data_IF_875051800281
#
_entry.id   IF_875051800281
#
_cell.length_a   1.000
_cell.length_b   1.000
_cell.length_c   1.000
_cell.angle_alpha   90.00
_cell.angle_beta   90.00
_cell.angle_gamma   90.00
#
_symmetry.space_group_name_H-M   'P 1'
#
loop_
_entity.id
_entity.type
_entity.pdbx_description
1 polymer ?
#
# COMPACT_ATOMS: atom_id res chain seq x y z
N UNK A 1 -16.05 -14.56 0.51
CA UNK A 1 -16.29 -13.36 0.50
C UNK A 1 -15.81 -13.35 -0.99
N UNK A 2 -15.10 -12.97 -1.39
CA UNK A 2 -13.90 -12.38 -2.97
C UNK A 2 -14.85 -13.73 -3.67
N UNK A 3 -15.17 -14.54 -3.79
CA UNK A 3 -15.93 -15.31 -5.04
C UNK A 3 -17.56 -14.57 -4.97
N UNK A 4 -18.38 -14.61 -3.87
CA UNK A 4 -19.32 -14.09 -3.39
C UNK A 4 -19.71 -12.60 -4.07
N UNK A 5 -18.91 -11.58 -3.54
CA UNK A 5 -18.18 -9.97 -4.37
C UNK A 5 -18.67 -10.31 -5.92
N UNK A 6 -17.69 -10.54 -6.55
CA UNK A 6 -17.33 -10.78 -7.77
C UNK A 6 -18.78 -11.61 -8.94
N UNK A 7 -19.45 -12.52 -7.70
CA UNK A 7 -20.96 -12.49 -8.65
C UNK A 7 -21.72 -11.84 -8.51
N UNK A 8 -21.85 -10.87 -7.36
CA UNK A 8 -22.78 -9.85 -7.20
C UNK A 8 -22.69 -8.58 -7.93
N UNK A 9 -21.44 -8.75 -8.27
CA UNK A 9 -20.75 -7.54 -9.13
C UNK A 9 -21.07 -7.97 -10.38
N UNK A 10 -21.15 -9.18 -11.12
CA UNK A 10 -21.23 -10.08 -12.32
C UNK A 10 -19.28 -9.41 -12.95
N UNK A 11 -18.67 -9.60 -12.02
CA UNK A 11 -17.38 -9.78 -12.67
C UNK A 11 -16.90 -10.99 -12.37
N UNK A 12 -15.63 -11.11 -13.25
CA UNK A 12 -14.22 -12.35 -13.46
C UNK A 12 -13.42 -12.10 -12.84
N UNK A 13 -12.71 -12.68 -12.02
CA UNK A 13 -11.32 -12.85 -12.05
C UNK A 13 -10.74 -14.28 -11.32
N UNK A 14 -9.23 -14.57 -11.44
CA UNK A 14 -9.14 -15.72 -11.31
C UNK A 14 -8.37 -15.77 -9.55
N UNK A 15 -8.62 -16.64 -9.02
CA UNK A 15 -8.55 -16.50 -7.34
C UNK A 15 -7.80 -17.28 -7.34
N UNK A 16 -6.77 -17.02 -6.92
CA UNK A 16 -5.28 -18.04 -6.34
C UNK A 16 -5.07 -18.02 -4.71
N UNK A 17 -5.15 -18.91 -3.78
CA UNK A 17 -5.08 -18.77 -2.15
C UNK A 17 -3.32 -19.01 -2.86
N UNK A 18 -2.52 -17.81 -1.93
CA UNK A 18 -1.30 -17.91 -1.57
C UNK A 18 -0.72 -16.85 -1.11
N UNK A 19 0.87 -16.67 -0.45
CA UNK A 19 1.02 -15.70 0.44
C UNK A 19 1.80 -14.69 -0.70
N UNK A 20 1.52 -13.49 -0.55
CA UNK A 20 2.36 -12.53 -1.33
C UNK A 20 3.61 -12.65 -1.02
N UNK A 21 4.20 -13.35 -0.31
CA UNK A 21 5.57 -13.19 0.31
C UNK A 21 6.24 -15.15 -0.05
N UNK A 22 5.43 -15.00 -0.77
CA UNK A 22 6.06 -16.70 -1.51
C UNK A 22 5.53 -16.89 -3.08
N UNK A 23 5.67 -15.80 -4.04
CA UNK A 23 5.10 -15.86 -5.33
C UNK A 23 5.15 -17.04 -6.11
N UNK A 24 6.57 -17.94 -5.76
CA UNK A 24 7.22 -19.25 -6.84
C UNK A 24 5.71 -20.26 -6.32
N UNK A 25 4.87 -20.30 -5.14
CA UNK A 25 4.24 -21.05 -5.06
C UNK A 25 2.84 -20.65 -6.01
N UNK A 26 2.59 -19.79 -6.59
CA UNK A 26 1.36 -19.51 -6.87
C UNK A 26 1.50 -18.92 -8.28
N UNK A 27 2.59 -18.10 -8.85
CA UNK A 27 2.93 -17.30 -9.79
C UNK A 27 3.45 -18.39 -10.98
N UNK A 28 3.04 -18.07 -12.42
CA UNK A 28 3.02 -18.44 -13.42
C UNK A 28 4.40 -18.02 -14.65
N UNK A 29 5.09 -17.05 -13.47
CA UNK A 29 5.86 -16.62 -14.35
C UNK A 29 5.69 -15.38 -15.48
N UNK A 30 3.99 -15.12 -15.64
CA UNK A 30 4.13 -13.90 -16.86
C UNK A 30 3.79 -12.86 -15.69
N UNK A 31 4.60 -11.70 -16.01
CA UNK A 31 5.08 -10.14 -15.45
C UNK A 31 3.67 -9.09 -15.44
N UNK A 32 3.25 -9.22 -14.27
CA UNK A 32 2.34 -8.03 -13.98
C UNK A 32 2.24 -6.31 -14.57
N UNK A 33 1.63 -6.25 -15.02
CA UNK A 33 1.69 -4.72 -15.76
C UNK A 33 1.46 -3.59 -14.29
N UNK A 34 -0.04 -3.96 -13.29
CA UNK A 34 -0.21 -3.90 -12.34
C UNK A 34 -0.27 -4.37 -11.31
N UNK A 35 0.10 -4.05 -10.28
CA UNK A 35 -0.35 -4.95 -8.72
C UNK A 35 -0.35 -3.92 -7.82
N UNK A 36 -1.65 -4.14 -7.38
CA UNK A 36 -2.31 -3.85 -5.73
C UNK A 36 -1.65 -4.32 -5.06
N UNK A 37 -1.07 -4.02 -4.19
CA UNK A 37 -0.57 -4.85 -2.27
C UNK A 37 -1.56 -4.09 -1.44
N UNK A 38 -2.09 -5.00 -0.67
CA UNK A 38 -3.20 -3.90 0.33
C UNK A 38 -2.60 -5.36 1.32
N UNK A 39 -1.78 -4.20 1.97
CA UNK A 39 -0.79 -4.69 3.22
C UNK A 39 -1.46 -4.88 4.54
N UNK A 40 -0.86 -6.12 4.94
CA UNK A 40 -1.46 -6.37 6.84
C UNK A 40 -0.70 -4.90 7.42
N UNK A 41 -1.46 -4.67 7.90
CA UNK A 41 -1.18 -3.40 8.83
C UNK A 41 -1.83 -3.42 10.08
N UNK A 42 -1.42 -2.54 11.12
CA UNK A 42 -2.10 -2.06 12.41
C UNK A 42 -3.21 -1.90 12.26
N UNK A 43 -3.70 -1.57 11.31
CA UNK A 43 -5.14 -0.54 11.07
C UNK A 43 -5.54 0.15 11.98
N UNK A 44 -4.70 1.03 12.40
CA UNK A 44 -4.63 2.56 13.38
C UNK A 44 -5.25 3.51 12.97
N UNK A 45 -5.56 3.67 11.16
CA UNK A 45 -6.51 4.38 10.36
C UNK A 45 -8.27 4.05 10.87
N UNK A 46 -8.57 3.12 11.10
CA UNK A 46 -9.88 2.28 11.52
C UNK A 46 -10.32 2.60 12.08
N UNK A 47 -9.59 2.92 13.55
CA UNK A 47 -9.76 2.63 14.92
C UNK A 47 -11.17 3.35 15.62
N UNK A 48 -11.83 4.16 14.55
CA UNK A 48 -12.82 5.07 14.58
C UNK A 48 -14.01 3.58 14.80
N UNK A 49 -13.82 2.65 13.81
CA UNK A 49 -14.83 1.60 13.24
C UNK A 49 -14.19 0.61 14.38
N UNK A 50 -13.20 0.48 14.90
CA UNK A 50 -12.56 -0.34 15.75
C UNK A 50 -11.56 -0.32 16.77
N UNK A 51 -12.28 0.20 18.25
CA UNK A 51 -11.66 1.13 19.22
C UNK A 51 -11.08 -0.32 20.07
N UNK A 52 -11.31 -1.33 19.55
CA UNK A 52 -10.27 -2.32 20.47
C UNK A 52 -8.50 -2.61 19.78
N UNK A 53 -8.10 -1.81 18.51
CA UNK A 53 -7.26 -1.63 18.01
C UNK A 53 -6.29 -0.93 19.21
N UNK A 54 -6.90 0.27 19.71
CA UNK A 54 -5.76 0.66 20.57
C UNK A 54 -5.45 -0.34 22.07
N UNK A 55 -6.43 -1.29 21.95
CA UNK A 55 -5.71 -1.64 23.48
C UNK A 55 -5.12 -3.22 23.22
N UNK A 56 -5.06 -3.32 22.29
CA UNK A 56 -4.75 -4.86 21.27
C UNK A 56 -3.57 -4.58 20.70
N UNK A 57 -3.16 -3.93 20.15
CA UNK A 57 -1.59 -3.08 19.56
C UNK A 57 -0.54 -2.50 20.00
N UNK A 58 0.57 -3.84 19.98
CA UNK A 58 1.62 -3.40 20.41
C UNK A 58 2.66 -2.84 20.01
N UNK A 59 3.59 -1.84 20.59
CA UNK A 59 4.75 -1.33 19.58
C UNK A 59 5.54 -2.30 19.03
N UNK A 60 5.72 -3.74 19.82
CA UNK A 60 6.47 -4.70 18.83
C UNK A 60 5.66 -5.31 17.80
N UNK A 61 4.28 -5.31 17.21
CA UNK A 61 3.51 -5.63 16.86
C UNK A 61 3.63 -4.48 15.00
N UNK A 62 4.33 -3.03 15.59
CA UNK A 62 4.36 -2.49 14.34
C UNK A 62 5.59 -2.72 13.92
N UNK A 63 6.37 -3.10 14.43
CA UNK A 63 7.80 -3.55 13.61
C UNK A 63 7.70 -4.72 13.01
N UNK A 64 7.11 -5.59 13.68
CA UNK A 64 6.73 -7.05 12.96
C UNK A 64 5.87 -6.76 11.82
N UNK A 65 5.11 -6.25 11.77
CA UNK A 65 3.86 -5.56 10.57
C UNK A 65 4.97 -4.38 9.14
N UNK A 66 5.86 -4.19 9.68
CA UNK A 66 6.74 -2.94 8.54
C UNK A 66 7.93 -3.70 8.00
N UNK A 67 8.26 -4.71 9.06
CA UNK A 67 9.07 -5.99 8.56
C UNK A 67 8.36 -6.83 6.96
N UNK A 68 7.35 -7.11 7.46
CA UNK A 68 6.21 -7.80 6.79
C UNK A 68 6.09 -7.15 5.40
N UNK A 69 5.67 -6.04 5.50
CA UNK A 69 5.37 -5.27 3.87
C UNK A 69 6.49 -4.75 3.46
N UNK A 70 7.69 -4.66 3.88
CA UNK A 70 8.78 -4.45 3.18
C UNK A 70 9.11 -6.45 2.68
N UNK A 71 8.56 -7.07 3.55
CA UNK A 71 9.36 -8.34 2.42
C UNK A 71 8.08 -8.27 1.49
N UNK A 72 6.84 -7.94 1.18
CA UNK A 72 6.13 -8.19 0.50
C UNK A 72 6.33 -7.77 -0.41
N UNK A 73 6.44 -6.23 -0.26
CA UNK A 73 7.18 -5.36 -1.65
C UNK A 73 8.07 -6.04 -2.26
N UNK A 74 9.24 -6.62 -1.77
CA UNK A 74 10.44 -6.99 -2.20
C UNK A 74 10.34 -8.12 -2.87
N UNK A 75 9.32 -9.10 -2.72
CA UNK A 75 9.33 -10.23 -3.03
C UNK A 75 7.85 -9.94 -4.46
N UNK A 76 7.22 -9.24 -4.51
CA UNK A 76 6.23 -8.80 -5.68
C UNK A 76 7.16 -7.79 -6.41
N UNK A 77 8.06 -7.00 -6.07
CA UNK A 77 8.47 -6.01 -7.49
C UNK A 77 9.17 -6.57 -8.55
N UNK A 78 9.62 -8.19 -8.28
CA UNK A 78 10.36 -8.81 -9.35
C UNK A 78 9.12 -9.26 -10.61
N UNK A 79 8.22 -9.36 -9.82
CA UNK A 79 6.98 -10.31 -10.96
C UNK A 79 6.58 -8.86 -11.72
N UNK A 80 6.47 -7.54 -11.15
CA UNK A 80 5.93 -6.51 -12.44
C UNK A 80 7.05 -6.34 -13.40
N UNK A 81 6.29 -6.17 -14.79
CA UNK A 81 6.82 -6.06 -15.71
C UNK A 81 7.89 -4.60 -15.87
N UNK A 82 8.68 -4.40 -16.76
CA UNK A 82 9.37 -3.23 -16.97
C UNK A 82 8.32 -2.30 -17.45
N UNK A 83 8.50 -1.09 -17.07
CA UNK A 83 7.34 0.20 -17.20
C UNK A 83 5.61 -0.09 -16.41
N UNK A 84 5.80 -1.29 -15.59
CA UNK A 84 4.68 -1.18 -14.98
C UNK A 84 4.60 -0.82 -13.84
N UNK A 85 3.37 -0.58 -13.00
CA UNK A 85 3.03 0.05 -12.11
C UNK A 85 2.59 -0.79 -10.98
N UNK A 86 3.08 -0.34 -9.27
CA UNK A 86 2.59 -1.47 -8.16
C UNK A 86 1.96 -0.29 -6.93
N UNK A 87 0.73 -0.77 -6.90
CA UNK A 87 0.12 0.33 -5.98
C UNK A 87 0.15 -0.31 -4.22
N UNK A 88 0.99 0.52 -3.81
CA UNK A 88 1.01 -0.25 -2.53
C UNK A 88 -0.30 0.77 -1.12
N UNK A 89 -1.21 0.21 -0.87
CA UNK A 89 -2.06 0.32 0.12
C UNK A 89 -2.04 -0.23 1.53
N UNK A 90 -2.47 0.64 2.36
CA UNK A 90 -2.80 0.38 4.17
C UNK A 90 -3.86 1.14 4.44
N UNK A 91 -4.27 0.65 5.45
CA UNK A 91 -5.32 1.35 6.51
C UNK A 91 -4.65 1.74 7.54
N UNK A 92 -3.39 1.84 7.74
CA UNK A 92 -2.29 2.10 9.06
C UNK A 92 -2.28 3.89 8.76
N UNK A 93 -2.31 4.54 9.97
CA UNK A 93 -1.69 5.94 10.29
C UNK A 93 -0.43 6.08 10.84
N UNK A 94 -0.01 4.81 10.93
CA UNK A 94 1.95 5.34 10.95
C UNK A 94 2.54 4.77 10.12
N UNK A 95 3.39 6.30 10.09
CA UNK A 95 4.53 6.45 9.07
C UNK A 95 5.55 4.97 8.89
N UNK A 96 5.89 4.01 10.18
CA UNK A 96 6.53 3.00 10.17
C UNK A 96 6.44 2.01 9.49
N UNK A 97 4.92 1.92 9.12
CA UNK A 97 3.88 1.04 7.86
C UNK A 97 4.17 1.93 6.85
N UNK A 98 4.02 2.86 6.34
CA UNK A 98 3.67 3.47 5.20
C UNK A 98 5.19 4.17 4.79
N UNK A 99 5.03 5.60 4.80
CA UNK A 99 6.55 6.41 4.06
C UNK A 99 7.79 5.48 4.21
N UNK A 100 8.01 5.44 5.44
CA UNK A 100 9.04 5.00 6.02
C UNK A 100 9.42 3.37 4.97
N UNK A 101 8.50 2.88 4.74
CA UNK A 101 8.75 1.17 3.96
C UNK A 101 9.02 1.76 2.69
N UNK A 102 8.06 2.52 2.49
CA UNK A 102 8.86 2.68 0.68
C UNK A 102 9.72 3.71 0.94
N UNK A 103 10.01 4.36 1.51
CA UNK A 103 11.51 5.47 1.51
C UNK A 103 12.48 4.28 1.36
N UNK A 104 12.58 2.94 2.72
CA UNK A 104 13.31 2.24 2.49
C UNK A 104 13.47 1.64 1.31
N UNK A 105 12.48 0.84 0.65
CA UNK A 105 12.22 0.37 -0.56
C UNK A 105 12.68 1.11 -1.66
N UNK A 106 12.98 2.44 -1.89
CA UNK A 106 13.39 2.83 -2.93
C UNK A 106 14.72 3.42 -2.89
N UNK A 107 15.44 3.54 -1.91
CA UNK A 107 16.55 3.59 -1.51
C UNK A 107 17.57 1.81 -2.17
N UNK A 108 16.95 1.00 -1.83
CA UNK A 108 17.63 -0.11 -2.37
C UNK A 108 17.13 -0.62 -3.43
N UNK A 109 16.37 -0.06 -4.37
CA UNK A 109 15.82 -0.14 -5.51
C UNK A 109 15.66 0.49 -6.52
N UNK A 110 17.22 0.86 -7.13
CA UNK A 110 17.41 2.19 -8.52
C UNK A 110 16.30 2.12 -9.67
N UNK A 111 15.80 0.87 -9.59
CA UNK A 111 14.91 1.10 -10.75
C UNK A 111 13.66 1.02 -10.30
N UNK A 112 13.29 1.32 -9.19
CA UNK A 112 11.86 1.96 -8.88
C UNK A 112 11.91 3.60 -8.33
N UNK A 113 10.84 4.13 -9.08
CA UNK A 113 10.65 5.60 -8.53
C UNK A 113 9.33 5.53 -8.14
N UNK A 114 9.00 6.84 -7.28
CA UNK A 114 7.57 7.22 -6.78
C UNK A 114 6.91 7.88 -7.78
N UNK A 115 5.75 7.76 -8.37
CA UNK A 115 4.95 8.68 -9.37
C UNK A 115 3.26 8.36 -8.27
N UNK A 116 2.91 8.48 -7.17
CA UNK A 116 1.96 9.50 -6.94
C UNK A 116 1.40 10.26 -6.92
N UNK A 117 1.90 11.38 -6.67
CA UNK A 117 1.59 12.29 -7.37
C UNK A 117 1.36 12.65 -9.02
N UNK A 118 1.70 12.03 -9.76
CA UNK A 118 1.12 11.78 -11.04
C UNK A 118 0.22 10.80 -11.37
N UNK A 119 -0.19 9.81 -10.31
CA UNK A 119 -0.68 8.96 -10.68
C UNK A 119 -2.21 9.43 -10.05
N UNK A 120 -2.03 10.30 -9.42
CA UNK A 120 -3.43 11.33 -8.60
C UNK A 120 -3.77 12.38 -8.93
N UNK A 121 -2.53 13.20 -9.85
CA UNK A 121 -2.44 14.68 -10.55
C UNK A 121 -4.28 14.58 -11.25
N UNK A 122 -4.86 13.69 -11.70
CA UNK A 122 -6.34 13.84 -12.18
C UNK A 122 -7.81 14.05 -11.25
N UNK A 123 -7.10 14.21 -9.75
CA UNK A 123 -8.29 14.12 -8.55
C UNK A 123 -8.20 15.77 -8.58
N UNK A 124 -6.81 16.30 -8.89
CA UNK A 124 -6.49 17.74 -8.56
C UNK A 124 -6.44 18.67 -6.96
N UNK A 125 -7.56 19.28 -6.54
CA UNK A 125 -7.42 19.89 -5.35
C UNK A 125 -8.26 18.90 -3.84
N UNK A 126 -8.89 17.93 -5.06
CA UNK A 126 -9.46 17.12 -3.32
C UNK A 126 -8.10 15.97 -2.94
N UNK A 127 -7.30 15.65 -3.54
CA UNK A 127 -6.22 15.11 -2.85
C UNK A 127 -5.23 16.57 -2.07
N UNK A 128 -5.04 17.21 -2.49
CA UNK A 128 -4.29 18.40 -1.92
C UNK A 128 -4.92 18.76 -0.71
N UNK A 129 -6.32 18.49 -0.61
CA UNK A 129 -7.28 19.00 1.07
C UNK A 129 -6.99 17.94 1.94
N UNK A 130 -7.14 16.54 1.19
CA UNK A 130 -6.77 15.62 2.22
C UNK A 130 -5.63 14.37 2.88
N UNK A 131 -4.28 15.14 2.09
CA UNK A 131 -3.06 15.16 2.32
C UNK A 131 -2.67 15.86 3.88
N UNK A 132 -2.08 14.77 4.89
CA UNK A 132 -1.55 15.47 5.89
C UNK A 132 0.11 16.05 5.46
N UNK A 133 0.28 17.16 5.68
CA UNK A 133 1.18 18.00 5.59
C UNK A 133 2.80 17.41 6.46
N UNK A 134 3.37 17.63 4.95
CA UNK A 134 4.66 17.50 5.62
C UNK A 134 5.82 17.89 6.61
N UNK A 135 6.58 17.20 7.28
CA UNK A 135 7.24 17.83 8.22
C UNK A 135 8.25 18.97 7.57
N UNK A 136 8.74 19.78 8.37
CA UNK A 136 9.84 20.60 7.59
C UNK A 136 10.73 19.58 7.25
N UNK A 137 11.17 20.00 5.74
CA UNK A 137 12.76 19.23 5.43
C UNK A 137 12.78 17.68 4.69
N UNK A 138 11.41 17.27 5.30
CA UNK A 138 10.94 15.99 4.41
C UNK A 138 10.24 15.78 3.20
N UNK A 139 10.54 14.72 2.34
CA UNK A 139 10.42 14.44 0.73
C UNK A 139 8.58 13.87 1.41
N UNK A 140 7.69 14.35 0.81
CA UNK A 140 6.58 13.86 0.81
C UNK A 140 6.71 12.30 0.24
N UNK A 141 6.55 11.35 0.63
CA UNK A 141 6.69 9.46 -0.21
C UNK A 141 5.28 9.50 -0.01
N UNK A 142 4.62 9.36 -1.02
CA UNK A 142 3.21 8.42 -0.87
C UNK A 142 2.31 9.48 -0.76
N UNK A 143 0.70 8.80 -0.78
CA UNK A 143 -0.33 9.89 0.15
C UNK A 143 -0.95 9.53 1.12
N UNK A 144 -0.81 9.61 2.23
CA UNK A 144 -1.34 9.65 3.58
C UNK A 144 -2.55 10.57 3.67
N UNK A 145 -3.87 9.75 4.07
CA UNK A 145 -5.04 10.43 4.15
C UNK A 145 -5.40 10.40 5.73
N UNK A 146 -5.59 11.06 6.54
CA UNK A 146 -5.46 11.35 7.63
C UNK A 146 -7.34 10.96 8.26
N UNK A 147 -6.91 10.08 9.09
CA UNK A 147 -8.44 9.59 9.90
C UNK A 147 -9.46 10.54 10.48
N UNK A 148 -10.27 10.71 9.81
CA UNK A 148 -11.68 11.67 10.52
C UNK A 148 -11.48 12.75 9.18
N UNK A 149 -10.58 12.92 8.01
CA UNK A 149 -10.75 13.72 6.82
C UNK A 149 -11.99 13.78 5.63
N UNK A 150 -13.02 14.51 5.93
CA UNK A 150 -14.65 14.39 5.85
C UNK A 150 -15.05 12.87 6.46
N UNK A 151 -14.69 13.06 7.70
CA UNK A 151 -15.67 11.81 7.98
C UNK A 151 -14.88 10.31 7.79
N UNK A 152 -13.88 10.49 6.89
CA UNK A 152 -13.23 8.84 6.27
C UNK A 152 -12.80 8.07 6.85
N UNK A 153 -11.98 7.34 6.98
CA UNK A 153 -10.95 6.53 7.77
C UNK A 153 -9.72 6.74 7.19
N UNK A 154 -8.65 6.57 8.13
CA UNK A 154 -7.73 6.78 7.41
C UNK A 154 -6.29 5.63 6.81
N UNK A 155 -6.07 5.96 5.77
CA UNK A 155 -5.47 5.05 4.45
C UNK A 155 -4.01 6.03 4.01
N UNK A 156 -3.44 5.27 3.13
CA UNK A 156 -2.20 5.67 2.86
C UNK A 156 -2.09 5.16 1.49
N UNK A 157 -1.07 5.03 0.26
CA UNK A 157 -1.10 4.69 -0.59
C UNK A 157 0.13 5.75 -0.93
N UNK A 158 1.18 4.55 -2.07
CA UNK A 158 1.93 4.83 -2.55
C UNK A 158 2.22 4.13 -4.20
N UNK A 159 2.14 4.91 -5.86
CA UNK A 159 2.44 4.41 -6.07
C UNK A 159 3.77 4.20 -6.86
N UNK A 160 4.57 3.25 -6.87
CA UNK A 160 5.63 2.95 -7.82
C UNK A 160 5.54 2.56 -9.27
N UNK A 161 6.95 2.86 -10.22
CA UNK A 161 6.85 2.51 -11.25
C UNK A 161 7.95 1.90 -11.73
N UNK A 162 8.31 0.53 -12.30
CA UNK A 162 9.44 0.52 -12.55
C UNK A 162 9.90 1.14 -14.00
N UNK A 163 11.32 0.90 -13.58
CA UNK A 163 11.69 1.24 -14.79
C UNK A 163 12.15 0.68 -15.97
N UNK A 164 12.09 1.15 -17.39
CA UNK A 164 12.08 0.21 -18.50
C UNK A 164 14.06 -0.25 -18.17
#
# INVERSE_FOLDING_TARGET
RVRGNLKRLELEASLIVGSAADPAAWWDGVPFERILLDVPCSATGVIRRHPDIKLLRRAEDITHLSMRQADMLNQLWPLLASGGRLVYASCSSLRAENAQVISAFLESHDDAHEVTSEATARFGNVIASMSEPSLPGEQQVGWAIPAGTEGMDGFYYACLQKRS
#
